data_IF_360881128034
#
_entry.id   IF_360881128034
#
_cell.length_a   1.000
_cell.length_b   1.000
_cell.length_c   1.000
_cell.angle_alpha   90.00
_cell.angle_beta   90.00
_cell.angle_gamma   90.00
#
_symmetry.space_group_name_H-M   'P 1'
#
loop_
_entity.id
_entity.type
_entity.pdbx_description
1 polymer ?
#
# COMPACT_ATOMS: atom_id res chain seq x y z
N UNK A 1 -52.04 -31.80 -58.75
CA UNK A 1 -51.58 -30.26 -58.79
C UNK A 1 -51.57 -30.31 -56.94
N UNK A 2 -49.84 -30.34 -56.86
CA UNK A 2 -49.57 -29.93 -55.06
C UNK A 2 -48.51 -29.10 -55.41
N UNK A 3 -49.19 -28.09 -55.03
CA UNK A 3 -48.15 -26.72 -54.66
C UNK A 3 -47.43 -27.04 -53.22
N UNK A 4 -46.14 -26.68 -53.51
CA UNK A 4 -45.15 -26.81 -52.96
C UNK A 4 -44.66 -25.17 -52.56
N UNK A 5 -45.15 -24.87 -51.24
CA UNK A 5 -44.84 -24.06 -50.41
C UNK A 5 -43.49 -23.76 -49.52
N UNK A 6 -41.94 -23.41 -50.20
CA UNK A 6 -41.12 -22.93 -49.54
C UNK A 6 -40.72 -22.04 -48.67
N UNK A 7 -41.55 -21.90 -47.32
CA UNK A 7 -40.64 -20.98 -46.29
C UNK A 7 -39.63 -20.96 -46.85
N UNK A 8 -38.88 -20.07 -46.55
CA UNK A 8 -37.33 -19.45 -46.65
C UNK A 8 -37.47 -18.66 -44.76
N UNK A 9 -36.85 -19.46 -44.11
CA UNK A 9 -36.71 -18.43 -42.97
C UNK A 9 -35.16 -18.36 -42.83
N UNK A 10 -35.67 -16.53 -43.03
CA UNK A 10 -34.45 -15.69 -42.78
C UNK A 10 -33.77 -15.46 -41.12
N UNK A 11 -32.55 -16.53 -41.17
CA UNK A 11 -32.13 -16.25 -39.84
C UNK A 11 -31.57 -15.14 -39.44
N UNK A 12 -31.83 -14.39 -39.16
CA UNK A 12 -31.23 -12.91 -39.00
C UNK A 12 -30.21 -13.66 -37.28
N UNK A 13 -29.08 -12.91 -38.17
CA UNK A 13 -27.77 -13.30 -37.34
C UNK A 13 -27.52 -11.59 -36.48
N UNK A 14 -27.87 -12.00 -34.96
CA UNK A 14 -27.84 -10.50 -33.96
C UNK A 14 -26.16 -11.57 -34.18
N UNK A 15 -25.36 -10.14 -34.79
CA UNK A 15 -24.05 -9.53 -34.28
C UNK A 15 -23.99 -9.07 -33.15
N UNK A 16 -23.45 -9.74 -32.15
CA UNK A 16 -23.16 -9.21 -30.86
C UNK A 16 -22.21 -8.19 -30.94
N UNK A 17 -21.91 -7.23 -31.59
CA UNK A 17 -20.80 -6.43 -31.01
C UNK A 17 -20.14 -6.07 -30.18
N UNK A 18 -19.05 -6.42 -29.73
CA UNK A 18 -18.48 -5.57 -28.02
C UNK A 18 -18.87 -4.45 -28.41
N UNK A 19 -19.34 -4.11 -27.11
CA UNK A 19 -19.58 -2.15 -26.49
C UNK A 19 -17.89 -1.26 -27.05
N UNK A 20 -17.91 -0.50 -27.46
CA UNK A 20 -16.57 0.53 -27.95
C UNK A 20 -15.55 0.59 -27.06
N UNK A 21 -16.17 0.40 -26.13
CA UNK A 21 -14.89 0.79 -24.57
C UNK A 21 -14.65 -0.47 -24.40
N UNK A 22 -14.32 -1.28 -24.70
CA UNK A 22 -13.81 -2.71 -24.51
C UNK A 22 -12.58 -3.01 -25.15
N UNK A 23 -11.92 -1.97 -25.74
CA UNK A 23 -10.41 -1.49 -26.65
C UNK A 23 -9.91 -0.69 -25.91
N UNK A 24 -9.74 -0.19 -24.65
CA UNK A 24 -9.00 0.43 -23.60
C UNK A 24 -7.88 -0.07 -23.31
N UNK A 25 -7.17 -0.40 -23.78
CA UNK A 25 -5.74 -0.78 -24.06
C UNK A 25 -5.50 0.86 -23.29
N UNK A 26 -5.71 1.40 -22.33
CA UNK A 26 -5.11 2.40 -21.50
C UNK A 26 -4.21 1.78 -20.70
N UNK A 27 -2.96 1.89 -21.23
CA UNK A 27 -1.48 2.07 -20.50
C UNK A 27 -1.82 3.63 -19.65
N UNK A 28 -1.79 2.96 -18.31
CA UNK A 28 -1.85 4.00 -17.23
C UNK A 28 -0.93 4.54 -17.87
N UNK A 29 -0.87 6.22 -17.57
CA UNK A 29 0.24 6.58 -17.99
C UNK A 29 1.37 6.27 -17.09
N UNK A 30 2.77 6.66 -17.34
CA UNK A 30 3.51 6.22 -16.42
C UNK A 30 3.40 7.48 -15.40
N UNK A 31 3.83 6.42 -14.51
CA UNK A 31 3.07 6.78 -13.02
C UNK A 31 4.56 7.85 -12.52
N UNK A 32 4.67 9.25 -12.61
CA UNK A 32 5.48 10.51 -12.29
C UNK A 32 5.09 9.84 -11.17
N UNK A 33 5.54 9.33 -9.97
CA UNK A 33 5.30 10.00 -8.49
C UNK A 33 5.30 11.19 -7.53
N UNK A 34 5.11 11.78 -8.44
CA UNK A 34 5.08 12.79 -7.93
C UNK A 34 4.51 13.33 -6.42
N UNK A 35 3.13 12.23 -6.75
CA UNK A 35 2.34 12.17 -4.95
C UNK A 35 3.20 11.41 -3.87
N UNK A 36 4.42 10.75 -4.53
CA UNK A 36 4.46 9.89 -3.57
C UNK A 36 6.20 10.97 -3.05
N UNK A 37 6.85 12.02 -3.76
CA UNK A 37 7.89 12.96 -3.44
C UNK A 37 7.06 14.06 -2.78
N UNK A 38 6.46 14.07 -3.25
CA UNK A 38 5.32 15.42 -2.58
C UNK A 38 4.62 15.03 -0.93
N UNK A 39 4.31 13.62 -1.09
CA UNK A 39 4.01 13.09 0.65
C UNK A 39 5.12 13.34 1.42
N UNK A 40 6.57 12.37 0.72
CA UNK A 40 7.41 12.73 1.47
C UNK A 40 7.81 13.96 1.50
N UNK A 41 7.82 14.64 1.01
CA UNK A 41 8.29 16.37 1.68
C UNK A 41 7.27 16.74 3.00
N UNK A 42 6.39 16.66 2.70
CA UNK A 42 5.06 17.09 3.47
C UNK A 42 5.82 16.10 5.18
N UNK A 43 6.24 14.72 4.96
CA UNK A 43 6.32 14.34 6.05
C UNK A 43 7.84 15.17 6.90
N UNK A 44 8.93 15.34 5.80
CA UNK A 44 10.10 16.35 6.30
C UNK A 44 9.85 17.16 7.11
N UNK A 45 8.34 18.28 6.73
CA UNK A 45 8.20 19.29 7.60
C UNK A 45 7.07 19.12 8.52
N UNK A 46 6.27 17.87 8.97
CA UNK A 46 5.89 16.94 9.66
C UNK A 46 3.96 18.26 9.25
N UNK A 47 4.15 17.87 8.17
CA UNK A 47 2.51 18.51 7.52
C UNK A 47 2.10 17.07 7.07
N UNK A 48 1.21 15.90 8.42
CA UNK A 48 0.42 15.22 8.73
C UNK A 48 -0.93 14.46 7.23
N UNK A 49 -1.10 16.01 7.66
CA UNK A 49 -2.72 16.07 6.77
C UNK A 49 -1.90 15.67 5.07
N UNK A 50 -1.24 16.52 4.95
CA UNK A 50 -0.90 17.04 3.28
C UNK A 50 0.05 15.77 3.06
N UNK A 51 0.67 15.20 3.76
CA UNK A 51 1.49 13.60 3.81
C UNK A 51 0.38 12.85 3.52
N UNK A 52 -0.53 12.72 4.47
CA UNK A 52 -1.66 11.48 3.88
C UNK A 52 -2.25 11.57 2.48
N UNK A 53 -2.74 13.16 2.27
CA UNK A 53 -3.68 13.61 0.69
C UNK A 53 -2.54 12.86 -0.33
N UNK A 54 -1.28 13.02 -0.39
CA UNK A 54 -0.43 12.51 -1.46
C UNK A 54 -0.15 11.19 -1.60
N UNK A 55 0.01 11.37 -0.32
CA UNK A 55 0.90 8.70 -0.21
C UNK A 55 -0.15 8.17 -0.33
N UNK A 56 -2.17 8.79 0.13
CA UNK A 56 -2.91 7.60 0.14
C UNK A 56 -3.12 8.07 -2.16
N UNK A 57 -2.79 8.87 -2.86
CA UNK A 57 -2.76 8.88 -4.19
C UNK A 57 -1.41 8.23 -4.44
N UNK A 58 -0.70 8.46 -4.19
CA UNK A 58 1.03 7.56 -4.42
C UNK A 58 0.38 5.88 -4.19
N UNK A 59 -0.34 5.59 -3.19
CA UNK A 59 -0.52 4.14 -3.14
C UNK A 59 -1.52 3.53 -4.08
N UNK A 60 -2.54 4.52 -4.53
CA UNK A 60 -3.48 3.82 -5.43
C UNK A 60 -2.70 3.76 -6.81
N UNK A 61 -1.75 4.59 -7.20
CA UNK A 61 -0.83 4.57 -8.58
C UNK A 61 -0.66 3.44 -8.75
N UNK A 62 0.37 3.41 -7.45
CA UNK A 62 1.75 2.42 -7.29
C UNK A 62 1.08 1.19 -5.49
N UNK A 63 0.07 0.09 -6.03
CA UNK A 63 -0.66 -0.42 -4.89
C UNK A 63 0.71 -1.13 -3.95
N UNK A 64 1.82 -1.67 -4.98
CA UNK A 64 2.94 -3.04 -4.82
C UNK A 64 4.13 -1.74 -4.31
N UNK A 65 3.93 -0.82 -4.15
CA UNK A 65 5.14 0.51 -3.80
C UNK A 65 5.36 -0.32 -2.35
N UNK A 66 5.96 -0.63 -1.74
CA UNK A 66 6.21 -0.75 -0.04
C UNK A 66 6.62 0.40 0.85
N UNK A 67 7.32 1.40 -0.03
CA UNK A 67 7.92 2.68 0.33
C UNK A 67 6.95 3.64 0.64
N UNK A 68 6.00 3.75 -0.20
CA UNK A 68 4.63 4.61 -0.46
C UNK A 68 3.32 3.81 0.46
N UNK A 69 3.62 2.49 1.25
CA UNK A 69 3.00 1.72 2.03
C UNK A 69 3.22 2.39 3.51
N UNK A 70 4.62 2.33 3.75
CA UNK A 70 5.54 2.17 4.82
C UNK A 70 5.21 3.77 5.25
N UNK A 71 5.72 4.68 4.36
CA UNK A 71 5.11 6.29 4.76
C UNK A 71 4.07 6.40 4.91
N UNK A 72 2.89 6.18 4.37
CA UNK A 72 1.42 6.74 4.52
C UNK A 72 1.40 5.75 6.15
N UNK A 73 1.75 4.72 6.28
CA UNK A 73 1.37 4.10 7.62
C UNK A 73 2.09 5.44 8.78
N UNK A 74 3.03 5.59 8.19
CA UNK A 74 4.14 6.88 9.20
C UNK A 74 3.01 7.48 9.07
N UNK A 75 2.71 8.55 8.34
CA UNK A 75 2.08 9.82 8.57
C UNK A 75 0.64 9.55 9.51
N UNK A 76 -0.01 8.17 8.98
CA UNK A 76 -1.45 7.63 10.40
C UNK A 76 -0.44 7.65 11.44
N UNK A 77 0.41 7.47 12.30
CA UNK A 77 0.87 6.89 13.14
C UNK A 77 0.80 8.14 13.90
N UNK A 78 1.74 9.03 13.13
CA UNK A 78 1.71 10.44 13.41
C UNK A 78 0.56 11.09 13.72
N UNK A 79 -0.36 11.02 13.16
CA UNK A 79 -1.96 11.34 13.36
C UNK A 79 -2.43 10.60 14.37
N UNK A 80 -2.14 9.80 15.51
CA UNK A 80 -2.21 8.79 16.18
C UNK A 80 -3.81 7.76 16.00
N UNK A 81 -3.82 7.90 14.70
CA UNK A 81 -4.49 6.86 13.92
C UNK A 81 -3.79 5.31 13.69
N UNK A 82 -3.79 4.70 14.59
CA UNK A 82 -2.90 3.50 14.59
C UNK A 82 -3.25 2.57 14.37
N UNK A 83 -5.22 2.60 13.92
CA UNK A 83 -5.83 1.10 13.06
C UNK A 83 -5.32 1.30 11.62
N UNK A 84 -5.22 2.32 10.98
CA UNK A 84 -4.76 3.23 9.48
C UNK A 84 -3.24 2.80 9.16
N UNK A 85 -1.95 3.07 10.62
CA UNK A 85 -1.28 3.02 10.24
C UNK A 85 -0.62 1.38 9.80
N UNK A 86 -1.24 0.46 11.10
CA UNK A 86 -1.00 -0.98 10.87
C UNK A 86 -1.53 -1.41 9.50
N UNK A 87 -2.86 -1.03 8.74
CA UNK A 87 -3.25 -1.68 7.82
C UNK A 87 -2.24 -1.49 6.59
N UNK A 88 -1.56 0.02 6.88
CA UNK A 88 -0.53 0.03 5.81
C UNK A 88 0.78 -0.32 5.89
N UNK A 89 1.51 -0.23 6.81
CA UNK A 89 2.92 -1.14 7.37
C UNK A 89 2.49 -2.10 7.39
N UNK A 90 1.15 -3.07 7.23
CA UNK A 90 1.48 -4.80 7.79
C UNK A 90 1.30 -4.77 5.55
N UNK A 91 0.43 -3.79 4.79
CA UNK A 91 0.80 -3.66 3.42
C UNK A 91 2.20 -3.75 2.49
N UNK A 92 3.11 -2.77 3.59
CA UNK A 92 4.23 -2.49 3.24
C UNK A 92 4.88 -3.90 3.41
N UNK A 93 4.92 -4.62 4.77
CA UNK A 93 6.23 -5.77 4.77
C UNK A 93 5.31 -7.32 3.98
N UNK A 94 3.90 -7.29 3.62
CA UNK A 94 3.34 -8.10 2.57
C UNK A 94 3.93 -7.79 1.10
N UNK A 95 4.15 -6.94 0.99
CA UNK A 95 5.04 -6.51 -0.06
C UNK A 95 6.61 -6.69 0.02
N UNK A 96 6.75 -5.89 0.47
CA UNK A 96 8.49 -6.48 1.05
C UNK A 96 8.88 -7.25 2.71
N UNK A 97 8.92 -8.28 3.09
CA UNK A 97 8.98 -8.92 4.39
C UNK A 97 10.64 -8.79 4.90
N UNK A 98 11.41 -7.68 4.07
CA UNK A 98 12.59 -6.83 4.52
C UNK A 98 12.46 -5.46 4.29
N UNK A 99 11.35 -5.51 4.67
CA UNK A 99 11.39 -3.89 4.43
C UNK A 99 11.85 -2.93 5.96
N UNK A 100 13.00 -2.51 6.10
CA UNK A 100 13.57 -2.15 7.09
C UNK A 100 12.94 -1.33 8.41
N UNK A 101 12.64 0.05 7.57
CA UNK A 101 11.43 1.11 8.40
C UNK A 101 9.94 0.49 8.78
N UNK A 102 9.98 -0.48 7.48
CA UNK A 102 8.50 -1.06 8.18
C UNK A 102 8.58 -1.40 9.24
N UNK A 103 9.28 -2.58 9.35
CA UNK A 103 9.84 -3.42 10.32
C UNK A 103 9.93 -2.23 12.10
N UNK A 104 10.97 -1.04 11.90
CA UNK A 104 10.75 -0.33 13.01
C UNK A 104 9.93 0.32 13.48
N UNK A 105 9.00 1.01 12.32
CA UNK A 105 7.40 1.74 12.16
C UNK A 105 6.59 1.00 12.85
N UNK A 106 6.26 -0.18 12.29
CA UNK A 106 4.92 -0.67 13.30
C UNK A 106 5.81 -1.17 14.89
N UNK A 107 7.14 -1.38 15.12
CA UNK A 107 7.40 -2.33 16.00
C UNK A 107 6.94 -0.76 17.13
N UNK A 108 7.31 0.51 16.50
CA UNK A 108 7.08 1.41 17.44
C UNK A 108 5.51 2.24 17.32
N UNK A 109 4.82 1.81 16.39
CA UNK A 109 3.25 1.81 16.53
C UNK A 109 2.85 0.52 17.90
N UNK A 110 3.23 -0.33 17.55
CA UNK A 110 3.03 -1.35 18.97
C UNK A 110 3.53 -0.71 20.26
N UNK A 111 4.60 -0.34 20.45
CA UNK A 111 4.74 0.14 21.79
C UNK A 111 3.95 1.12 21.98
N UNK A 112 3.43 2.68 21.27
CA UNK A 112 2.58 3.22 21.59
C UNK A 112 1.48 2.71 21.89
N UNK A 113 1.15 2.12 21.23
CA UNK A 113 -0.73 0.92 22.01
C UNK A 113 -0.49 -0.05 22.95
N UNK A 114 0.50 -0.11 23.69
CA UNK A 114 0.85 -1.29 24.55
C UNK A 114 1.25 -2.24 24.31
N UNK A 115 1.67 -2.92 22.68
CA UNK A 115 1.62 -4.10 23.08
C UNK A 115 3.36 -4.43 22.48
N UNK A 116 3.84 -4.38 23.54
CA UNK A 116 5.05 -4.69 23.59
C UNK A 116 5.98 -6.05 23.09
N UNK A 117 5.39 -6.90 22.95
CA UNK A 117 5.66 -8.25 22.84
C UNK A 117 5.53 -8.46 21.06
N UNK A 118 4.29 -7.64 20.61
CA UNK A 118 4.42 -7.56 19.41
C UNK A 118 5.70 -6.23 18.41
N UNK A 119 5.99 -5.68 19.55
CA UNK A 119 7.12 -4.55 18.89
C UNK A 119 8.30 -5.53 18.94
N UNK A 120 8.70 -6.30 20.16
CA UNK A 120 9.65 -7.63 20.01
C UNK A 120 10.01 -8.44 19.14
N UNK A 121 9.05 -8.71 18.80
CA UNK A 121 9.05 -9.78 17.36
C UNK A 121 9.26 -8.99 16.08
N UNK A 122 8.83 -7.40 15.75
CA UNK A 122 9.64 -6.79 14.90
C UNK A 122 10.75 -7.01 15.04
N UNK A 123 11.58 -6.56 16.05
CA UNK A 123 12.44 -6.52 16.63
C UNK A 123 13.85 -7.51 16.27
N UNK A 124 13.18 -8.35 16.92
CA UNK A 124 14.27 -9.58 15.98
C UNK A 124 13.72 -9.93 14.56
N UNK A 125 12.35 -9.30 13.84
CA UNK A 125 12.83 -9.62 12.63
C UNK A 125 13.74 -8.77 12.12
N UNK A 126 14.38 -7.46 12.61
CA UNK A 126 15.39 -6.72 12.06
C UNK A 126 16.87 -7.08 12.64
N UNK A 127 16.81 -7.83 13.84
CA UNK A 127 18.46 -8.62 14.07
C UNK A 127 18.76 -9.09 13.23
N UNK A 128 17.68 -10.01 12.46
CA UNK A 128 17.88 -10.99 11.04
C UNK A 128 18.18 -10.11 10.26
N UNK A 129 17.04 -9.59 9.77
CA UNK A 129 17.60 -8.79 8.25
C UNK A 129 18.52 -7.71 8.26
N UNK A 130 19.57 -7.32 9.07
CA UNK A 130 20.42 -6.43 9.64
C UNK A 130 21.21 -6.27 10.06
N UNK A 131 21.00 -7.22 11.78
CA UNK A 131 21.23 -7.04 13.13
C UNK A 131 21.80 -6.22 13.78
N UNK A 132 22.10 -6.20 15.02
CA UNK A 132 21.96 -5.31 16.24
C UNK A 132 22.85 -3.69 15.39
N UNK A 133 23.59 -3.81 14.25
CA UNK A 133 24.29 -2.64 14.48
C UNK A 133 23.50 -1.63 13.88
N UNK A 134 22.27 -1.88 12.56
CA UNK A 134 21.62 -1.06 12.33
C UNK A 134 20.83 -0.14 12.41
N UNK A 135 20.53 1.33 12.13
CA UNK A 135 19.72 2.50 12.75
C UNK A 135 18.59 1.49 13.18
N UNK A 136 17.80 1.24 12.15
CA UNK A 136 16.05 0.75 12.93
C UNK A 136 15.89 -0.17 13.53
N UNK A 137 17.01 -1.32 13.78
CA UNK A 137 17.44 -2.17 15.34
C UNK A 137 17.39 -1.40 16.54
N UNK A 138 18.20 -0.15 16.04
CA UNK A 138 19.08 0.42 17.56
C UNK A 138 17.61 1.15 17.98
N UNK A 139 16.89 1.72 16.82
CA UNK A 139 15.65 2.89 17.72
C UNK A 139 14.27 2.22 17.85
N UNK A 140 14.09 1.11 17.22
CA UNK A 140 13.22 0.10 17.83
C UNK A 140 13.24 -0.67 19.40
N UNK A 141 14.73 -0.68 19.37
CA UNK A 141 15.04 -1.41 20.74
C UNK A 141 14.77 -0.52 21.76
N UNK A 142 15.44 0.71 21.61
CA UNK A 142 15.59 2.43 22.16
C UNK A 142 13.54 2.55 22.79
N UNK A 143 13.11 2.55 21.99
CA UNK A 143 11.77 2.91 22.25
C UNK A 143 11.26 1.64 22.89
N UNK A 144 11.45 0.52 22.86
CA UNK A 144 11.10 -0.74 23.75
C UNK A 144 11.85 -0.48 25.15
N UNK A 145 12.93 -0.24 24.89
CA UNK A 145 13.27 0.19 26.65
C UNK A 145 12.34 1.33 27.00
N UNK A 146 12.30 1.99 26.88
CA UNK A 146 11.61 3.44 27.39
C UNK A 146 10.21 3.43 27.40
N UNK A 147 9.27 2.65 26.72
CA UNK A 147 8.41 1.92 27.15
C UNK A 147 7.95 1.74 28.96
N UNK A 148 7.30 2.22 29.27
CA UNK A 148 6.69 2.11 30.97
C UNK A 148 5.78 0.82 30.68
#
# INVERSE_FOLDING_TARGET
MRNNLLAALAAVALSCAPPAWADANVTAPPVNNADFDLGYDAIKVKDWDKAVSHLVIAVKAEPTNADAQNLLGYAYRNQKKYDLAFVHYNAALKIDPKHKAAHEYVGEAYVLTGNKAKAQEHLAALERICGKGCEEYQDLARAIAQAK
#
